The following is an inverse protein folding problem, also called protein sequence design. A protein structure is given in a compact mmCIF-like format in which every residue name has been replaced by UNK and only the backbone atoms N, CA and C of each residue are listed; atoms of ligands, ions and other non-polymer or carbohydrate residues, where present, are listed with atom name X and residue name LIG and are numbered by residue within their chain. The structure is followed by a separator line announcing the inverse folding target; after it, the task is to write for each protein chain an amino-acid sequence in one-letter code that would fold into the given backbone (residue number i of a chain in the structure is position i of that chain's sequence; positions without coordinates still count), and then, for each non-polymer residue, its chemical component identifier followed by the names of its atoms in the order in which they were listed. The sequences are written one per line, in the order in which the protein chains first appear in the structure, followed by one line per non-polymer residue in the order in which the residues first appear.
data_IF_460866022496
#
_entry.id   IF_460866022496
#
_cell.length_a   1.000
_cell.length_b   1.000
_cell.length_c   1.000
_cell.angle_alpha   90.00
_cell.angle_beta   90.00
_cell.angle_gamma   90.00
#
_symmetry.space_group_name_H-M   'P 1'
#
loop_
_entity.id
_entity.type
_entity.pdbx_description
1 polymer ?
#
# COMPACT_ATOMS: atom_id res chain seq x y z
N UNK A 1 50.10 -20.04 -46.13
CA UNK A 1 49.54 -18.53 -45.84
C UNK A 1 48.26 -18.46 -45.28
N UNK A 2 47.56 -18.45 -43.92
CA UNK A 2 46.42 -18.59 -43.46
C UNK A 2 46.31 -17.39 -42.88
N UNK A 3 45.57 -16.66 -43.45
CA UNK A 3 44.66 -15.04 -42.98
C UNK A 3 44.06 -15.05 -41.27
N UNK A 4 44.40 -14.78 -40.51
CA UNK A 4 43.51 -15.29 -39.39
C UNK A 4 42.32 -13.82 -39.62
N UNK A 5 41.10 -14.42 -39.36
CA UNK A 5 40.46 -13.19 -38.71
C UNK A 5 39.83 -12.41 -37.94
N UNK A 6 39.69 -11.28 -38.42
CA UNK A 6 39.27 -10.09 -37.23
C UNK A 6 37.67 -10.40 -36.36
N UNK A 7 38.12 -10.17 -35.09
CA UNK A 7 37.10 -10.43 -33.76
C UNK A 7 36.19 -9.38 -34.77
N UNK A 8 34.60 -9.26 -34.79
CA UNK A 8 33.95 -8.54 -34.63
C UNK A 8 33.62 -7.90 -33.53
N UNK A 9 34.01 -6.49 -33.31
CA UNK A 9 33.33 -5.92 -31.76
C UNK A 9 31.75 -6.00 -31.82
N UNK A 10 31.26 -6.52 -31.11
CA UNK A 10 30.00 -6.50 -30.76
C UNK A 10 29.70 -5.10 -29.79
N UNK A 11 28.53 -4.14 -30.45
CA UNK A 11 27.82 -2.76 -30.21
C UNK A 11 27.84 -2.95 -28.72
N UNK A 12 28.18 -2.50 -27.73
CA UNK A 12 27.44 -1.91 -26.55
C UNK A 12 26.32 -1.87 -26.66
N UNK A 13 25.10 -2.61 -25.82
CA UNK A 13 24.09 -2.64 -25.42
C UNK A 13 23.12 -1.18 -25.28
N UNK A 14 22.64 -0.71 -25.66
CA UNK A 14 21.75 0.45 -25.21
C UNK A 14 21.23 0.62 -23.90
N UNK A 15 20.94 1.77 -23.41
CA UNK A 15 21.61 1.76 -21.88
C UNK A 15 19.57 1.60 -21.71
N UNK A 16 19.77 0.64 -20.72
CA UNK A 16 17.52 0.71 -20.41
C UNK A 16 17.06 1.97 -20.00
N UNK A 17 15.90 2.24 -20.50
CA UNK A 17 15.00 3.43 -20.04
C UNK A 17 15.17 3.71 -18.72
N UNK A 18 16.00 4.77 -18.61
CA UNK A 18 15.64 5.31 -16.94
C UNK A 18 13.97 5.44 -16.24
N UNK A 19 13.84 4.86 -15.43
CA UNK A 19 12.58 5.02 -14.89
C UNK A 19 12.12 6.41 -14.27
N UNK A 20 11.49 7.27 -14.83
CA UNK A 20 11.30 8.59 -13.88
C UNK A 20 11.48 8.37 -12.73
N UNK A 21 12.73 9.66 -12.23
CA UNK A 21 13.14 9.55 -10.80
C UNK A 21 11.77 9.87 -10.04
N UNK A 22 11.18 9.48 -9.11
CA UNK A 22 10.26 9.74 -8.28
C UNK A 22 10.55 10.90 -7.13
N UNK A 23 10.15 12.02 -7.37
CA UNK A 23 10.76 13.27 -6.34
C UNK A 23 11.22 12.53 -4.95
N UNK A 24 12.51 13.13 -4.47
CA UNK A 24 12.93 12.81 -3.49
C UNK A 24 12.04 12.70 -2.12
N UNK A 25 11.16 11.73 -1.64
CA UNK A 25 10.33 11.82 -0.77
C UNK A 25 11.56 11.42 0.29
N UNK A 26 11.67 12.59 1.48
CA UNK A 26 12.65 12.80 2.49
C UNK A 26 12.56 11.23 3.44
N UNK A 27 13.27 11.04 4.15
CA UNK A 27 13.68 9.88 4.57
C UNK A 27 12.96 10.20 5.76
N UNK A 28 11.49 9.06 5.97
CA UNK A 28 10.37 9.95 6.77
C UNK A 28 10.51 9.71 8.03
N UNK A 29 11.14 10.93 8.41
CA UNK A 29 11.18 11.43 10.07
C UNK A 29 10.22 12.57 10.63
N UNK A 30 9.47 12.95 9.63
CA UNK A 30 8.82 14.50 9.89
C UNK A 30 7.54 14.11 9.66
N UNK A 31 7.34 13.96 8.75
CA UNK A 31 6.08 13.36 8.09
C UNK A 31 4.92 12.55 9.30
N UNK A 32 5.17 11.96 9.84
CA UNK A 32 4.38 11.54 11.22
C UNK A 32 4.05 12.61 12.32
N UNK A 33 4.56 13.53 12.55
CA UNK A 33 4.20 14.66 13.13
C UNK A 33 3.50 15.62 12.95
N UNK A 34 2.19 15.06 11.97
CA UNK A 34 1.09 15.76 11.60
C UNK A 34 -0.09 15.73 13.05
N UNK A 35 -0.93 16.79 13.41
CA UNK A 35 -1.98 16.50 14.46
C UNK A 35 -2.77 15.28 14.12
N UNK A 36 -2.79 15.00 13.10
CA UNK A 36 -4.05 13.78 12.46
C UNK A 36 -3.70 12.47 13.28
N UNK A 37 -2.25 12.74 13.05
CA UNK A 37 -1.64 11.11 13.23
C UNK A 37 -1.63 10.95 14.70
N UNK A 38 -1.02 11.89 15.47
CA UNK A 38 -0.71 12.22 16.81
C UNK A 38 -2.45 11.71 17.32
N UNK A 39 -3.04 12.63 17.10
CA UNK A 39 -4.74 12.41 17.35
C UNK A 39 -5.40 11.39 16.90
N UNK A 40 -5.02 10.75 16.21
CA UNK A 40 -5.30 9.15 16.12
C UNK A 40 -4.43 8.15 16.43
N UNK A 41 -3.11 8.24 17.07
CA UNK A 41 -2.51 7.45 17.99
C UNK A 41 -3.09 7.60 19.29
N UNK A 42 -3.60 8.90 19.62
CA UNK A 42 -3.80 8.92 20.92
C UNK A 42 -5.62 8.45 21.24
N UNK A 43 -5.91 7.92 20.15
CA UNK A 43 -7.95 7.34 20.07
C UNK A 43 -7.51 5.79 19.97
N UNK A 44 -6.52 5.32 19.29
CA UNK A 44 -5.79 4.06 19.26
C UNK A 44 -5.15 3.46 20.30
N UNK A 45 -4.63 4.21 21.47
CA UNK A 45 -3.44 4.14 21.99
C UNK A 45 -4.16 2.65 23.21
N UNK A 46 -4.95 1.88 22.39
CA UNK A 46 -5.00 0.91 23.37
C UNK A 46 -4.30 -0.57 24.10
N UNK A 47 -3.10 0.11 24.25
CA UNK A 47 -1.70 -1.29 24.72
C UNK A 47 -2.27 -1.09 26.10
N UNK A 48 -2.54 0.23 26.56
CA UNK A 48 -2.75 0.44 27.84
C UNK A 48 -3.70 -0.72 29.04
N UNK A 49 -3.87 -0.60 29.53
CA UNK A 49 -4.58 -2.04 30.62
C UNK A 49 -5.49 -0.85 30.84
N UNK A 50 -7.00 -1.50 30.93
CA UNK A 50 -8.80 -1.04 31.21
C UNK A 50 -8.45 0.06 30.17
N UNK A 51 -7.96 0.46 29.04
CA UNK A 51 -8.58 1.15 28.56
C UNK A 51 -9.55 0.86 26.67
N UNK A 52 -10.61 0.70 26.61
CA UNK A 52 -11.78 0.27 25.71
C UNK A 52 -10.78 0.66 24.22
N UNK A 53 -10.64 -0.54 23.06
CA UNK A 53 -9.97 -0.61 22.38
C UNK A 53 -11.21 0.25 21.27
N UNK A 54 -10.76 1.26 20.21
CA UNK A 54 -11.88 2.20 19.44
C UNK A 54 -12.42 0.93 18.66
N UNK A 55 -13.64 1.21 18.09
CA UNK A 55 -14.15 0.25 17.02
C UNK A 55 -13.81 0.54 15.66
N UNK A 56 -13.45 -0.44 14.95
CA UNK A 56 -13.52 -0.50 13.30
C UNK A 56 -13.18 0.27 12.66
N UNK A 57 -14.73 1.16 12.50
CA UNK A 57 -14.58 2.60 12.31
C UNK A 57 -13.96 3.47 12.25
N UNK A 58 -13.56 4.05 13.63
CA UNK A 58 -12.08 4.57 13.98
C UNK A 58 -10.86 4.53 12.98
N UNK A 59 -10.70 3.32 13.37
CA UNK A 59 -9.76 3.02 12.40
C UNK A 59 -9.81 3.47 10.77
N UNK A 60 -10.95 3.07 10.01
CA UNK A 60 -11.19 3.41 8.60
C UNK A 60 -11.12 4.82 8.61
N UNK A 61 -12.12 4.99 9.11
CA UNK A 61 -11.87 6.70 9.05
C UNK A 61 -10.91 7.60 9.57
N UNK A 62 -9.64 6.91 10.45
CA UNK A 62 -8.63 7.33 10.07
C UNK A 62 -8.03 7.37 8.79
N UNK A 63 -7.82 6.20 8.70
CA UNK A 63 -6.68 5.54 7.23
C UNK A 63 -7.67 6.46 5.99
N UNK A 64 -9.04 6.91 5.73
CA UNK A 64 -9.44 7.34 4.85
C UNK A 64 -8.91 8.65 4.63
N UNK A 65 -9.56 9.86 6.26
CA UNK A 65 -9.10 11.02 5.96
C UNK A 65 -7.25 11.07 6.10
N UNK A 66 -6.55 10.00 6.28
CA UNK A 66 -4.99 10.07 6.26
C UNK A 66 -4.65 10.10 5.21
N UNK A 67 -5.35 9.14 4.13
CA UNK A 67 -4.68 8.95 2.32
C UNK A 67 -5.67 10.12 2.05
N UNK A 68 -6.94 10.71 2.28
CA UNK A 68 -7.34 11.47 1.51
C UNK A 68 -6.60 13.32 1.45
N UNK A 69 -6.00 13.38 2.72
CA UNK A 69 -4.72 14.36 2.90
C UNK A 69 -3.95 14.01 2.02
N UNK A 70 -3.23 13.42 1.74
CA UNK A 70 -2.30 13.00 0.81
C UNK A 70 -2.37 13.02 -0.38
N UNK A 71 -3.49 12.06 -0.77
CA UNK A 71 -4.13 11.96 -2.52
C UNK A 71 -5.23 12.75 -1.95
N UNK A 72 -5.33 13.51 -3.13
CA UNK A 72 -5.87 15.36 -3.30
C UNK A 72 -7.54 14.76 -3.81
N UNK A 73 -8.28 14.51 -3.28
CA UNK A 73 -9.71 14.06 -4.15
C UNK A 73 -10.23 15.03 -4.83
N UNK A 74 -10.10 14.84 -6.64
CA UNK A 74 -10.01 15.36 -7.96
C UNK A 74 -10.01 14.76 -8.55
N UNK A 75 -9.43 15.49 -10.00
CA UNK A 75 -9.65 14.52 -11.16
C UNK A 75 -8.60 13.82 -11.38
N UNK A 76 -7.47 13.34 -10.70
CA UNK A 76 -6.60 12.15 -10.47
C UNK A 76 -6.71 11.27 -9.48
N UNK A 77 -7.37 11.27 -7.88
CA UNK A 77 -7.01 10.71 -7.08
C UNK A 77 -8.26 10.23 -6.18
N UNK A 78 -8.63 9.76 -6.39
CA UNK A 78 -10.34 8.68 -5.27
C UNK A 78 -9.66 7.82 -4.20
N UNK A 79 -9.84 8.40 -3.29
CA UNK A 79 -9.70 7.59 -2.01
C UNK A 79 -11.46 7.38 -1.41
N UNK A 80 -11.42 5.46 -1.15
CA UNK A 80 -12.68 4.96 -0.84
C UNK A 80 -12.87 3.90 0.31
N UNK A 81 -13.76 3.81 0.72
CA UNK A 81 -13.69 2.43 2.13
C UNK A 81 -14.59 1.66 1.58
N UNK A 82 -14.25 0.32 2.23
CA UNK A 82 -14.83 -0.82 1.63
C UNK A 82 -15.50 -0.61 0.18
N UNK A 83 -13.93 -1.21 -0.65
CA UNK A 83 -13.94 -0.98 -1.67
C UNK A 83 -13.83 -1.72 -2.65
N UNK A 84 -14.68 -2.17 -3.06
CA UNK A 84 -14.75 -3.81 -3.63
C UNK A 84 -13.12 -3.81 -5.30
N UNK A 85 -12.81 -5.22 -4.61
CA UNK A 85 -11.41 -5.55 -5.58
C UNK A 85 -11.95 -6.19 -6.43
N UNK A 86 -12.77 -6.22 -6.86
CA UNK A 86 -13.19 -7.07 -8.20
C UNK A 86 -14.90 -7.06 -8.15
N UNK A 87 -15.69 -7.44 -9.32
CA UNK A 87 -16.81 -7.32 -9.42
C UNK A 87 -18.04 -8.60 -8.80
N UNK A 88 -17.10 -9.80 -8.85
CA UNK A 88 -17.97 -11.07 -8.57
C UNK A 88 -17.26 -11.61 -6.75
N UNK A 89 -16.98 -10.88 -6.43
CA UNK A 89 -16.32 -11.40 -4.36
C UNK A 89 -17.16 -10.42 -3.80
N UNK A 90 -17.41 -11.11 -2.16
CA UNK A 90 -17.74 -10.30 -1.26
C UNK A 90 -16.86 -9.61 -0.53
N UNK A 91 -15.22 -9.61 -1.29
CA UNK A 91 -14.56 -9.18 -0.53
C UNK A 91 -14.41 -7.28 -0.27
N UNK A 92 -13.90 -6.64 0.42
CA UNK A 92 -13.46 -5.11 0.05
C UNK A 92 -12.29 -5.09 0.74
N UNK A 93 -11.37 -4.32 0.26
CA UNK A 93 -10.06 -4.01 0.95
C UNK A 93 -10.74 -2.49 2.24
N UNK A 94 -10.43 -2.37 2.95
CA UNK A 94 -11.07 -1.81 4.20
C UNK A 94 -10.59 -0.01 3.78
N UNK A 95 -10.10 0.45 2.98
CA UNK A 95 -9.38 1.52 2.03
C UNK A 95 -8.59 0.85 0.54
N UNK A 96 -9.21 2.11 -0.50
CA UNK A 96 -8.54 1.94 -1.55
C UNK A 96 -8.24 3.34 -1.80
N UNK A 97 -6.84 3.52 -2.75
CA UNK A 97 -6.53 4.65 -3.96
C UNK A 97 -6.45 4.47 -5.24
N UNK A 98 -7.31 5.01 -5.38
CA UNK A 98 -7.48 4.81 -7.29
C UNK A 98 -7.03 6.16 -7.33
N UNK A 99 -6.43 6.00 -9.11
CA UNK A 99 -5.83 7.30 -9.89
C UNK A 99 -6.53 7.29 -11.45
N UNK A 100 -6.35 8.24 -11.90
CA UNK A 100 -7.19 8.15 -13.42
C UNK A 100 -6.01 8.65 -14.04
N UNK A 101 -5.50 7.42 -15.10
CA UNK A 101 -4.55 7.00 -15.64
C UNK A 101 -5.24 6.48 -17.10
N UNK A 102 -4.65 7.32 -18.43
CA UNK A 102 -4.99 6.69 -19.85
C UNK A 102 -6.23 6.67 -20.19
N UNK A 103 -7.52 7.35 -19.63
CA UNK A 103 -9.25 7.36 -19.60
C UNK A 103 -9.83 6.26 -18.90
N UNK A 104 -8.73 5.90 -17.68
CA UNK A 104 -9.25 4.57 -17.48
C UNK A 104 -9.28 5.12 -15.33
N UNK A 105 -10.02 4.54 -14.82
CA UNK A 105 -9.51 3.99 -12.78
C UNK A 105 -8.76 2.79 -12.73
N UNK A 106 -7.60 3.23 -12.16
CA UNK A 106 -7.13 2.16 -11.52
C UNK A 106 -6.86 1.89 -10.16
N UNK A 107 -6.50 1.13 -9.32
CA UNK A 107 -6.23 0.81 -7.87
C UNK A 107 -4.55 0.93 -7.81
N UNK A 108 -4.43 1.69 -6.92
CA UNK A 108 -2.63 2.14 -6.57
C UNK A 108 -2.90 1.81 -5.47
N UNK A 109 -3.33 1.64 -4.13
CA UNK A 109 -2.94 1.63 -3.01
C UNK A 109 -4.45 1.01 -2.40
N UNK A 110 -3.63 -0.34 -1.88
CA UNK A 110 -5.06 -1.09 -1.39
C UNK A 110 -4.70 -1.41 0.43
N UNK A 111 -5.06 -0.48 1.67
CA UNK A 111 -5.00 -0.88 2.67
C UNK A 111 -5.93 -1.76 3.50
N UNK A 112 -5.66 -3.06 4.22
CA UNK A 112 -5.97 -4.13 5.43
C UNK A 112 -5.74 -3.21 6.72
N UNK A 113 -6.67 -2.71 7.09
CA UNK A 113 -6.59 -1.90 8.67
C UNK A 113 -7.39 -2.54 9.65
N UNK A 114 -7.14 -3.47 10.64
CA UNK A 114 -7.02 -3.59 11.42
C UNK A 114 -7.27 -2.97 13.55
N UNK A 115 -8.17 -3.13 14.05
CA UNK A 115 -7.95 -2.79 15.44
C UNK A 115 -6.78 -3.70 16.22
N UNK A 116 -6.51 -3.18 17.41
CA UNK A 116 -5.53 -3.88 17.74
C UNK A 116 -6.39 -5.49 18.51
N UNK A 117 -5.70 -6.34 18.61
CA UNK A 117 -5.79 -7.98 19.36
C UNK A 117 -6.50 -7.28 21.09
N UNK A 118 -7.26 -8.34 20.86
CA UNK A 118 -8.03 -8.30 22.06
C UNK A 118 -6.91 -9.06 23.04
N UNK A 119 -6.98 -8.01 24.47
CA UNK A 119 -5.49 -8.31 25.37
C UNK A 119 -4.59 -8.23 24.79
N UNK A 120 -4.22 -6.85 24.11
CA UNK A 120 -3.00 -6.74 23.54
C UNK A 120 -1.30 -6.29 24.84
N UNK A 121 -1.07 -6.91 24.81
CA UNK A 121 0.42 -6.72 26.09
C UNK A 121 1.24 -5.71 25.26
N UNK A 122 2.33 -5.97 25.61
CA UNK A 122 3.67 -4.75 24.90
C UNK A 122 4.70 -6.32 23.95
N UNK A 123 5.06 -6.07 22.91
CA UNK A 123 5.36 -7.20 22.09
C UNK A 123 3.83 -8.19 21.57
N UNK A 124 2.98 -7.52 21.66
CA UNK A 124 1.78 -8.28 20.49
C UNK A 124 2.23 -8.71 19.26
N UNK A 125 3.04 -7.68 18.38
CA UNK A 125 3.38 -7.16 17.18
C UNK A 125 3.92 -8.57 16.48
N UNK A 126 4.78 -9.48 17.54
CA UNK A 126 5.45 -10.49 17.23
C UNK A 126 4.35 -11.93 17.40
N UNK A 127 3.31 -12.11 18.21
CA UNK A 127 2.86 -12.87 18.56
C UNK A 127 1.50 -12.65 17.45
N UNK A 128 1.04 -11.67 16.72
CA UNK A 128 -0.19 -11.50 16.20
C UNK A 128 0.29 -12.12 14.69
N UNK A 129 -0.92 -12.94 14.40
CA UNK A 129 -1.11 -13.71 12.88
C UNK A 129 -0.74 -12.09 11.69
N UNK A 130 0.23 -11.95 11.31
CA UNK A 130 0.62 -11.22 10.04
C UNK A 130 0.35 -11.95 8.64
N UNK A 131 0.53 -13.19 8.82
CA UNK A 131 -0.05 -13.52 7.74
C UNK A 131 -1.18 -13.53 7.10
N UNK A 132 -1.84 -14.42 8.40
CA UNK A 132 -3.26 -13.40 7.64
C UNK A 132 -3.86 -12.07 7.15
N UNK A 133 -3.49 -11.19 7.58
CA UNK A 133 -3.61 -9.76 6.93
C UNK A 133 -2.59 -9.74 5.84
N UNK A 134 -1.76 -10.12 5.57
CA UNK A 134 -0.85 -10.45 4.33
C UNK A 134 -1.20 -11.01 3.39
N UNK A 135 -1.99 -12.59 3.74
CA UNK A 135 -2.57 -12.63 2.62
C UNK A 135 -3.89 -11.78 2.01
N UNK A 136 -4.37 -11.22 3.00
CA UNK A 136 -5.79 -10.57 2.56
C UNK A 136 -5.26 -9.56 1.26
N UNK A 137 -4.24 -8.90 2.02
CA UNK A 137 -3.96 -7.34 1.11
C UNK A 137 -3.42 -7.71 0.04
N UNK A 138 -2.19 -8.45 -0.46
CA UNK A 138 -2.31 -9.74 -1.54
C UNK A 138 -3.03 -10.30 -2.05
N UNK A 139 -4.09 -10.87 -1.58
CA UNK A 139 -5.27 -10.94 -2.55
C UNK A 139 -6.22 -9.76 -3.10
N UNK A 140 -6.31 -9.04 -2.55
CA UNK A 140 -6.63 -7.39 -3.21
C UNK A 140 -5.74 -7.04 -3.88
N UNK A 141 -4.27 -7.01 -3.97
CA UNK A 141 -3.59 -6.85 -5.07
C UNK A 141 -3.67 -7.49 -6.50
N UNK A 142 -3.62 -8.74 -6.20
CA UNK A 142 -3.98 -9.53 -7.37
C UNK A 142 -5.04 -9.96 -7.76
N UNK A 143 -6.33 -9.76 -7.42
CA UNK A 143 -7.30 -9.59 -7.96
C UNK A 143 -7.57 -8.26 -8.84
N UNK A 144 -7.04 -7.12 -8.08
CA UNK A 144 -7.21 -5.51 -8.93
C UNK A 144 -6.36 -5.66 -10.01
N UNK A 145 -5.05 -6.58 -9.87
CA UNK A 145 -4.72 -6.79 -11.44
C UNK A 145 -5.16 -7.32 -12.24
N UNK A 146 -5.74 -8.86 -12.11
CA UNK A 146 -6.76 -9.68 -12.40
C UNK A 146 -7.87 -8.74 -13.03
N UNK A 147 -8.39 -7.47 -12.25
CA UNK A 147 -9.56 -7.29 -13.16
C UNK A 147 -9.43 -5.87 -14.25
N UNK A 148 -8.22 -4.97 -13.41
CA UNK A 148 -7.77 -3.34 -14.39
C UNK A 148 -6.76 -3.46 -14.96
N UNK A 149 -5.71 -4.60 -15.03
CA UNK A 149 -4.85 -4.84 -15.98
C UNK A 149 -3.34 -4.80 -14.98
N UNK A 150 -1.99 -5.03 -15.42
CA UNK A 150 -1.23 -4.50 -15.13
C UNK A 150 -0.41 -3.44 -15.60
N UNK A 151 -1.30 -2.24 -14.95
CA UNK A 151 -0.94 -0.69 -15.99
C UNK A 151 0.05 0.04 -14.87
N UNK A 152 0.12 -0.36 -13.70
CA UNK A 152 1.00 0.06 -12.70
C UNK A 152 1.72 -0.68 -11.70
N UNK A 153 2.85 -0.25 -10.88
CA UNK A 153 3.09 -0.83 -9.46
C UNK A 153 1.58 -0.48 -8.58
N UNK A 154 0.98 -1.81 -8.06
CA UNK A 154 0.15 -1.42 -6.88
C UNK A 154 1.29 -1.42 -5.24
N UNK A 155 0.83 -0.50 -4.56
CA UNK A 155 1.11 -1.06 -3.28
C UNK A 155 0.10 -1.53 -2.16
N UNK A 156 0.42 -1.68 -0.94
CA UNK A 156 -0.43 -2.73 -0.54
C UNK A 156 0.01 -2.51 1.24
N UNK A 157 -0.85 -2.20 2.04
CA UNK A 157 -1.16 -1.20 3.30
C UNK A 157 -1.10 -2.52 4.98
N UNK A 158 -0.58 -3.06 5.42
CA UNK A 158 -1.47 -3.62 6.30
C UNK A 158 -1.02 -3.61 7.63
N UNK A 159 -2.31 -2.42 8.03
CA UNK A 159 -2.05 -1.76 9.64
C UNK A 159 -2.96 -2.44 10.28
N UNK A 160 -2.05 -2.47 11.67
CA UNK A 160 -2.95 -3.64 12.80
C UNK A 160 -2.52 -2.66 14.17
N UNK A 161 -3.28 -1.98 14.70
CA UNK A 161 -3.36 -1.05 15.67
C UNK A 161 -2.05 0.33 15.08
N UNK A 162 -0.99 0.28 16.04
CA UNK A 162 0.02 1.00 15.78
C UNK A 162 1.16 0.42 15.08
N UNK A 163 0.98 -0.20 14.39
CA UNK A 163 2.21 -1.19 13.45
C UNK A 163 1.28 -1.45 11.89
N UNK A 164 2.27 -0.84 10.94
CA UNK A 164 2.11 -1.18 9.80
C UNK A 164 2.77 -1.68 9.25
N UNK A 165 3.06 -2.59 8.34
CA UNK A 165 4.04 -3.42 7.09
C UNK A 165 2.89 -2.70 5.80
N UNK A 166 4.31 -2.19 4.37
CA UNK A 166 4.54 -2.03 3.36
C UNK A 166 4.65 -2.85 2.38
N UNK A 167 3.63 -3.47 1.14
CA UNK A 167 3.77 -3.89 0.74
C UNK A 167 3.83 -3.21 -0.94
N UNK A 168 4.27 -4.34 -2.01
CA UNK A 168 4.39 -3.89 -3.41
C UNK A 168 4.28 -4.83 -4.20
N UNK A 169 3.46 -4.88 -5.55
CA UNK A 169 3.73 -5.34 -6.78
C UNK A 169 4.14 -4.56 -7.95
N UNK A 170 5.28 -5.24 -8.36
CA UNK A 170 5.83 -4.55 -9.54
C UNK A 170 5.51 -4.88 -10.89
N UNK A 171 5.16 -3.55 -11.68
CA UNK A 171 4.85 -3.84 -13.30
C UNK A 171 5.51 -5.61 -13.88
N UNK A 172 6.78 -5.59 -13.42
CA UNK A 172 7.24 -6.35 -13.80
C UNK A 172 7.67 -7.79 -13.31
N UNK A 173 6.91 -8.86 -14.37
CA UNK A 173 7.19 -10.25 -13.43
C UNK A 173 8.98 -10.32 -12.99
N UNK A 174 8.94 -10.99 -11.69
CA UNK A 174 10.58 -11.21 -12.13
C UNK A 174 10.55 -12.68 -12.56
#
# INVERSE_FOLDING_TARGET
MAQQGQPQQVAPAAPAPQLPQLPHVPRVGKAFNVLVIRDYLRRVQASAPNVPQPYQQVVDHFWQHFLAHYFHQGRRFGVEREAFTHRDSGQAADILVSNRRNGGTHQVILVEAKRFPNNTRPGWETRYNWRAVKDSVRNHMVESRRWLTTVQTTFGIAAVGDKVRFYYMSMQNE
#
